data_IF_173363642594
#
_entry.id   IF_173363642594
#
_cell.length_a   1.000
_cell.length_b   1.000
_cell.length_c   1.000
_cell.angle_alpha   90.00
_cell.angle_beta   90.00
_cell.angle_gamma   90.00
#
_symmetry.space_group_name_H-M   'P 1'
#
loop_
_entity.id
_entity.type
_entity.pdbx_description
1 polymer ?
#
# COMPACT_ATOMS: atom_id res chain seq x y z
N UNK A 1 -19.67 1.69 1.23
CA UNK A 1 -20.85 2.28 2.30
C UNK A 1 -19.83 2.42 3.66
N UNK A 2 -19.62 1.12 3.94
CA UNK A 2 -18.54 0.98 5.26
C UNK A 2 -18.28 2.05 5.98
N UNK A 3 -17.56 2.49 4.82
CA UNK A 3 -16.28 3.89 4.97
C UNK A 3 -17.21 4.91 5.36
N UNK A 4 -18.12 5.12 4.74
CA UNK A 4 -18.79 6.75 5.49
C UNK A 4 -19.71 6.17 6.77
N UNK A 5 -20.14 5.04 7.22
CA UNK A 5 -20.45 5.08 8.54
C UNK A 5 -19.18 5.45 10.00
N UNK A 6 -18.24 4.79 9.64
CA UNK A 6 -17.21 4.98 10.15
C UNK A 6 -15.79 5.89 9.57
N UNK A 7 -16.32 7.26 9.79
CA UNK A 7 -15.20 7.77 9.21
C UNK A 7 -13.91 8.45 10.33
N UNK A 8 -12.91 8.52 9.74
CA UNK A 8 -11.39 8.60 10.38
C UNK A 8 -11.23 9.81 10.89
N UNK A 9 -10.89 10.24 11.99
CA UNK A 9 -10.35 11.74 12.18
C UNK A 9 -8.97 12.04 11.27
N UNK A 10 -8.96 13.58 10.93
CA UNK A 10 -7.70 13.83 10.17
C UNK A 10 -6.29 13.63 10.66
N UNK A 11 -6.42 13.83 12.27
CA UNK A 11 -5.13 12.69 12.59
C UNK A 11 -4.43 11.41 12.59
N UNK A 12 -5.47 10.68 11.78
CA UNK A 12 -5.31 9.03 11.43
C UNK A 12 -5.20 8.91 9.80
N UNK A 13 -5.50 10.04 9.61
CA UNK A 13 -5.28 9.97 7.71
C UNK A 13 -3.66 10.76 7.24
N UNK A 14 -3.33 11.71 8.03
CA UNK A 14 -2.37 12.61 7.45
C UNK A 14 -0.89 11.81 8.16
N UNK A 15 -0.03 11.13 6.73
CA UNK A 15 1.42 10.50 7.13
C UNK A 15 2.17 11.46 7.84
N UNK A 16 3.15 10.86 8.82
CA UNK A 16 4.02 11.45 9.45
C UNK A 16 5.04 11.97 7.88
N UNK A 17 5.53 13.67 8.34
CA UNK A 17 6.24 14.30 7.61
C UNK A 17 7.79 13.56 7.77
N UNK A 18 7.95 12.84 7.03
CA UNK A 18 9.31 12.34 7.34
C UNK A 18 10.95 13.11 6.83
N UNK A 19 10.30 14.30 6.23
CA UNK A 19 11.83 15.67 6.23
C UNK A 19 11.58 16.29 7.30
N UNK A 20 10.82 16.26 7.96
CA UNK A 20 10.70 17.16 9.42
C UNK A 20 11.62 16.36 10.50
N UNK A 21 11.63 15.05 10.32
CA UNK A 21 11.62 14.37 11.81
C UNK A 21 12.78 14.35 11.78
N UNK A 22 13.51 14.48 13.07
CA UNK A 22 15.12 14.18 13.28
C UNK A 22 15.55 12.32 14.07
N UNK A 23 14.49 12.00 14.49
CA UNK A 23 14.21 10.58 15.19
C UNK A 23 12.84 10.08 14.85
N UNK A 24 13.19 8.48 14.98
CA UNK A 24 11.66 8.15 15.15
C UNK A 24 10.80 8.44 16.36
N UNK A 25 9.33 8.86 16.01
CA UNK A 25 8.72 8.82 17.08
C UNK A 25 8.30 7.78 17.87
N UNK A 26 7.91 7.86 19.21
CA UNK A 26 7.24 6.82 20.19
C UNK A 26 6.14 6.36 19.26
N UNK A 27 5.15 7.17 18.57
CA UNK A 27 3.85 6.51 17.87
C UNK A 27 4.03 5.34 16.28
N UNK A 28 5.98 5.34 16.35
CA UNK A 28 6.18 4.58 15.43
C UNK A 28 7.59 3.52 16.27
N UNK A 29 7.59 3.62 17.61
CA UNK A 29 8.38 2.45 18.44
C UNK A 29 7.35 1.52 18.49
N UNK A 30 7.77 0.05 17.81
CA UNK A 30 6.38 -1.06 17.92
C UNK A 30 7.84 -1.61 19.45
N UNK A 31 7.00 -2.87 20.00
CA UNK A 31 7.39 -3.48 20.92
C UNK A 31 8.10 -4.35 20.58
N UNK A 32 9.63 -4.55 20.36
CA UNK A 32 10.62 -5.84 20.02
C UNK A 32 9.28 -7.04 20.44
N UNK A 33 9.10 -7.53 20.22
CA UNK A 33 8.62 -9.32 20.12
C UNK A 33 9.96 -10.06 19.94
N UNK A 34 9.84 -11.00 21.03
CA UNK A 34 10.75 -12.12 20.93
C UNK A 34 10.87 -12.88 19.82
N UNK A 35 9.76 -12.87 19.36
CA UNK A 35 9.48 -14.31 17.92
C UNK A 35 9.65 -14.57 16.75
N UNK A 36 11.01 -13.42 16.77
CA UNK A 36 12.06 -13.74 15.36
C UNK A 36 12.80 -15.22 16.02
N UNK A 37 12.55 -16.04 15.87
CA UNK A 37 13.63 -17.60 15.60
C UNK A 37 13.61 -17.06 14.38
N UNK A 38 15.44 -16.82 13.97
CA UNK A 38 15.20 -16.63 13.30
C UNK A 38 16.46 -17.96 12.28
N UNK A 39 15.14 -18.73 12.13
CA UNK A 39 15.47 -20.04 12.48
C UNK A 39 14.75 -20.81 10.77
N UNK A 40 15.69 -20.90 9.81
CA UNK A 40 15.30 -21.58 8.63
C UNK A 40 15.05 -21.70 7.71
N UNK A 41 15.12 -20.87 6.45
CA UNK A 41 14.38 -21.38 4.83
C UNK A 41 13.63 -21.21 4.65
N UNK A 42 12.32 -21.05 5.41
CA UNK A 42 10.82 -20.89 5.01
C UNK A 42 10.72 -20.19 3.12
N UNK A 43 11.06 -20.50 2.33
CA UNK A 43 10.46 -20.03 1.59
C UNK A 43 8.90 -20.19 1.12
N UNK A 44 8.24 -18.57 1.28
CA UNK A 44 6.95 -18.86 0.52
C UNK A 44 6.54 -19.34 -0.54
N UNK A 45 5.29 -20.50 -0.96
CA UNK A 45 5.57 -21.11 -1.97
C UNK A 45 5.27 -20.04 -3.06
N UNK A 46 6.04 -20.51 -4.23
CA UNK A 46 6.23 -20.07 -5.79
C UNK A 46 5.04 -21.14 -6.69
N UNK A 47 4.39 -20.71 -7.17
CA UNK A 47 3.01 -21.04 -8.21
C UNK A 47 3.36 -20.57 -8.99
N UNK A 48 3.62 -21.25 -10.15
CA UNK A 48 3.50 -21.09 -11.80
C UNK A 48 2.12 -21.18 -12.35
N UNK A 49 1.12 -19.75 -12.99
CA UNK A 49 0.16 -20.14 -13.33
C UNK A 49 -0.02 -20.68 -14.93
N UNK A 50 0.86 -21.28 -15.13
CA UNK A 50 1.05 -22.32 -16.71
C UNK A 50 0.81 -23.91 -15.92
N UNK A 51 1.34 -24.06 -14.68
CA UNK A 51 1.01 -25.37 -14.47
C UNK A 51 -0.43 -25.97 -14.33
N UNK A 52 -0.60 -26.92 -15.13
CA UNK A 52 -2.29 -27.52 -15.17
C UNK A 52 -2.50 -27.82 -13.87
N UNK A 53 -1.78 -27.96 -12.67
CA UNK A 53 -2.22 -28.09 -11.59
C UNK A 53 -2.16 -27.10 -10.45
N UNK A 54 -2.25 -25.53 -11.06
CA UNK A 54 -1.76 -24.50 -10.45
C UNK A 54 -2.90 -24.05 -8.99
N UNK A 55 -3.84 -24.09 -9.45
CA UNK A 55 -5.62 -23.68 -8.62
C UNK A 55 -5.16 -24.91 -7.30
N UNK A 56 -4.96 -26.50 -7.42
CA UNK A 56 -4.50 -27.31 -6.47
C UNK A 56 -3.35 -26.66 -5.51
N UNK A 57 -2.20 -26.58 -6.29
CA UNK A 57 -0.75 -25.68 -5.37
C UNK A 57 -1.70 -24.34 -4.53
N UNK A 58 -2.43 -23.80 -5.29
CA UNK A 58 -2.36 -22.48 -4.45
C UNK A 58 -3.69 -23.12 -3.59
N UNK A 59 -4.47 -23.91 -3.52
CA UNK A 59 -5.57 -24.33 -2.49
C UNK A 59 -4.26 -24.44 -1.28
N UNK A 60 -3.55 -25.53 -1.45
CA UNK A 60 -2.85 -25.72 -0.71
C UNK A 60 -1.93 -24.96 0.35
N UNK A 61 -1.66 -23.90 -0.30
CA UNK A 61 -0.31 -23.14 -0.12
C UNK A 61 -1.40 -22.25 0.99
N UNK A 62 -2.51 -21.81 0.60
CA UNK A 62 -3.40 -20.96 1.18
C UNK A 62 -3.47 -21.77 2.41
N UNK A 63 -3.94 -23.40 2.57
CA UNK A 63 -4.07 -23.83 3.58
C UNK A 63 -2.67 -23.84 4.61
N UNK A 64 -1.95 -24.29 3.96
CA UNK A 64 -0.42 -24.27 4.90
C UNK A 64 0.39 -23.56 5.24
N UNK A 65 0.45 -22.02 4.42
CA UNK A 65 1.09 -21.01 4.57
C UNK A 65 0.29 -19.33 4.46
N UNK A 66 -0.90 -19.58 4.04
CA UNK A 66 -1.63 -18.52 4.19
C UNK A 66 -1.77 -17.60 2.91
N UNK A 67 0.12 -17.68 2.14
CA UNK A 67 0.33 -16.90 1.25
C UNK A 67 0.82 -17.73 0.13
N UNK A 68 1.13 -17.02 -0.89
CA UNK A 68 2.11 -17.69 -2.27
C UNK A 68 2.94 -16.44 -2.75
N UNK A 69 3.53 -16.83 -3.63
CA UNK A 69 4.09 -15.70 -4.80
C UNK A 69 3.52 -16.84 -6.19
N UNK A 70 3.25 -15.83 -7.78
CA UNK A 70 3.01 -16.25 -8.49
C UNK A 70 4.21 -16.09 -9.76
N UNK A 71 3.89 -17.05 -10.57
CA UNK A 71 5.04 -16.95 -12.06
C UNK A 71 4.02 -17.12 -12.99
N UNK A 72 4.66 -16.42 -13.94
CA UNK A 72 3.80 -16.48 -15.90
C UNK A 72 2.31 -15.75 -15.25
N UNK A 73 2.07 -15.04 -14.83
CA UNK A 73 1.00 -14.64 -14.49
C UNK A 73 -0.11 -14.25 -15.82
N UNK A 74 0.84 -14.32 -16.99
CA UNK A 74 0.46 -13.01 -18.22
C UNK A 74 0.43 -12.03 -17.87
N UNK A 75 0.42 -11.14 -17.13
CA UNK A 75 0.69 -9.33 -16.85
C UNK A 75 2.08 -9.29 -17.45
N UNK A 76 2.62 -8.06 -18.39
CA UNK A 76 3.25 -7.73 -19.11
C UNK A 76 4.49 -7.04 -17.92
N UNK A 77 5.12 -7.58 -18.16
CA UNK A 77 6.63 -6.50 -17.90
C UNK A 77 6.79 -5.21 -17.46
N UNK A 78 6.53 -4.75 -18.84
CA UNK A 78 6.47 -3.45 -19.30
C UNK A 78 5.31 -2.56 -17.89
N UNK A 79 4.12 -3.17 -18.14
CA UNK A 79 2.81 -2.72 -17.12
C UNK A 79 3.14 -2.43 -15.84
N UNK A 80 4.34 -3.53 -15.23
CA UNK A 80 4.79 -3.66 -13.55
C UNK A 80 5.81 -2.35 -13.64
N UNK A 81 6.87 -2.19 -14.92
CA UNK A 81 7.70 -0.83 -14.38
C UNK A 81 7.10 0.05 -14.76
N UNK A 82 5.90 0.58 -15.62
CA UNK A 82 5.17 1.63 -15.29
C UNK A 82 4.73 1.87 -14.38
N UNK A 83 3.87 1.02 -13.70
CA UNK A 83 3.11 1.19 -12.50
C UNK A 83 4.04 1.49 -11.03
N UNK A 84 5.15 0.87 -11.22
CA UNK A 84 6.31 1.10 -10.15
C UNK A 84 6.98 2.53 -10.93
N UNK A 85 7.22 2.90 -11.69
CA UNK A 85 7.44 4.27 -12.25
C UNK A 85 6.93 5.00 -11.70
N UNK A 86 5.27 5.40 -11.59
CA UNK A 86 4.32 6.15 -11.41
C UNK A 86 4.28 6.25 -10.31
N UNK A 87 4.12 5.19 -9.55
CA UNK A 87 4.26 4.84 -7.85
C UNK A 87 5.82 6.07 -7.25
N UNK A 88 6.92 6.13 -8.06
CA UNK A 88 8.07 6.48 -7.54
C UNK A 88 7.79 7.76 -7.72
N UNK A 89 7.07 8.47 -8.83
CA UNK A 89 6.91 9.76 -9.59
C UNK A 89 5.76 10.38 -8.34
N UNK A 90 5.01 9.47 -8.00
CA UNK A 90 3.67 10.52 -7.15
C UNK A 90 4.85 10.87 -5.43
N UNK A 91 5.27 9.32 -4.92
CA UNK A 91 5.81 9.99 -3.65
C UNK A 91 7.30 10.49 -3.55
N UNK A 92 7.78 10.92 -5.19
CA UNK A 92 8.94 11.82 -5.03
C UNK A 92 8.44 13.68 -5.08
N UNK A 93 6.75 13.30 -5.31
CA UNK A 93 6.66 14.84 -4.80
C UNK A 93 6.71 15.50 -3.84
N UNK A 94 6.47 16.68 -3.89
CA UNK A 94 7.09 17.53 -2.33
C UNK A 94 5.55 17.06 -1.30
N UNK A 95 5.71 17.14 -0.26
CA UNK A 95 4.87 16.38 0.63
C UNK A 95 3.38 17.44 0.80
N UNK A 96 4.03 18.87 0.43
CA UNK A 96 2.63 19.51 -0.14
C UNK A 96 1.91 19.32 -0.87
N UNK A 97 1.98 18.84 -2.14
CA UNK A 97 1.67 18.51 -3.54
C UNK A 97 0.87 17.50 -3.30
N UNK A 98 1.43 16.10 -2.81
CA UNK A 98 1.04 14.83 -2.06
C UNK A 98 -0.30 15.24 -1.57
N UNK A 99 -0.34 16.18 -0.23
CA UNK A 99 -1.40 16.67 0.65
C UNK A 99 -2.35 17.38 -0.33
N UNK A 100 -2.53 17.94 -1.81
CA UNK A 100 -3.59 18.28 -2.45
C UNK A 100 -4.44 16.60 -2.70
N UNK A 101 -4.06 15.83 -2.53
CA UNK A 101 -4.56 14.60 -2.34
C UNK A 101 -5.32 13.73 -1.67
N UNK A 102 -4.69 14.34 -0.63
CA UNK A 102 -5.52 13.64 1.09
C UNK A 102 -6.91 13.05 0.81
N UNK A 103 -6.42 11.68 1.44
CA UNK A 103 -7.91 11.01 1.37
C UNK A 103 -9.02 11.32 2.34
N UNK A 104 -10.45 12.02 2.13
CA UNK A 104 -11.31 12.18 2.69
C UNK A 104 -11.45 11.50 3.97
N UNK A 105 -11.87 11.92 5.14
CA UNK A 105 -12.44 11.13 6.25
C UNK A 105 -13.26 10.11 5.89
N UNK A 106 -14.17 10.06 5.21
CA UNK A 106 -15.35 9.18 4.97
C UNK A 106 -14.98 8.41 3.20
N UNK A 107 -13.72 8.88 3.03
CA UNK A 107 -13.35 8.29 1.77
C UNK A 107 -12.20 7.14 1.76
N UNK A 108 -12.51 6.31 0.93
CA UNK A 108 -10.99 5.08 1.00
C UNK A 108 -9.91 5.37 0.06
N UNK A 109 -10.44 5.79 -1.28
CA UNK A 109 -9.10 6.10 -2.31
C UNK A 109 -8.32 7.84 -1.88
N UNK A 110 -7.34 8.05 -2.18
CA UNK A 110 -6.45 9.11 -1.68
C UNK A 110 -5.06 8.93 -1.23
N UNK A 111 -4.29 9.88 -0.63
CA UNK A 111 -3.06 10.00 0.35
C UNK A 111 -3.48 9.76 1.05
N UNK A 112 -2.34 9.23 2.57
CA UNK A 112 -2.87 9.23 3.41
C UNK A 112 -2.45 7.96 4.02
N UNK A 113 -2.42 7.62 5.48
CA UNK A 113 -2.08 6.21 6.01
C UNK A 113 -2.84 5.33 5.81
N UNK A 114 -2.66 4.21 5.73
CA UNK A 114 -3.33 2.59 5.52
C UNK A 114 -4.73 2.82 6.44
N UNK A 115 -5.77 2.41 5.82
CA UNK A 115 -7.78 2.33 6.56
C UNK A 115 -7.18 1.82 8.07
N UNK A 116 -6.40 0.51 7.63
CA UNK A 116 -6.49 -0.23 9.08
C UNK A 116 -6.03 0.28 10.14
N UNK A 117 -4.53 1.48 10.07
CA UNK A 117 -3.86 1.70 11.06
C UNK A 117 -4.73 1.85 11.90
N UNK A 118 -5.65 2.67 12.52
CA UNK A 118 -6.43 2.95 13.91
C UNK A 118 -6.37 1.65 14.42
N UNK A 119 -6.50 -0.12 14.20
CA UNK A 119 -6.33 -1.08 14.84
C UNK A 119 -5.30 -1.63 15.36
N UNK A 120 -3.84 -0.61 15.45
CA UNK A 120 -2.75 -0.86 15.71
C UNK A 120 -2.32 0.25 16.36
N UNK A 121 -1.78 0.06 18.00
CA UNK A 121 -1.03 0.30 18.70
C UNK A 121 -0.29 1.45 18.61
N UNK A 122 0.42 1.14 17.27
CA UNK A 122 1.67 2.28 16.85
C UNK A 122 1.37 2.32 15.26
N UNK A 123 1.61 3.80 14.80
CA UNK A 123 1.40 3.50 13.37
C UNK A 123 3.21 2.71 12.57
N UNK A 124 2.72 2.02 11.68
CA UNK A 124 3.86 2.00 10.76
C UNK A 124 4.45 3.23 9.70
N UNK A 125 5.63 2.32 9.50
CA UNK A 125 7.15 3.70 9.27
C UNK A 125 6.54 3.25 7.65
N UNK A 126 5.34 4.33 6.99
CA UNK A 126 5.41 4.26 5.61
C UNK A 126 4.61 5.13 5.65
N UNK A 127 4.81 6.01 4.11
CA UNK A 127 3.79 6.46 3.33
C UNK A 127 2.92 5.71 2.15
N UNK A 128 1.70 6.45 2.13
CA UNK A 128 0.45 5.52 1.22
C UNK A 128 -0.20 5.98 0.56
N UNK A 129 -0.57 6.00 -1.08
CA UNK A 129 -1.76 6.08 -1.36
C UNK A 129 -2.91 4.69 -1.46
N UNK A 130 -4.05 5.17 -1.47
CA UNK A 130 -5.07 4.06 -1.47
C UNK A 130 -6.36 4.61 -2.72
N UNK A 131 -6.13 3.29 -3.23
CA UNK A 131 -6.75 3.55 -4.87
C UNK A 131 -7.95 2.15 -4.70
N UNK A 132 -9.39 2.85 -4.63
CA UNK A 132 -10.80 1.83 -4.06
C UNK A 132 -11.66 2.83 -5.24
N UNK A 133 -11.72 3.75 -5.83
CA UNK A 133 -12.41 4.25 -6.36
C UNK A 133 -11.84 4.73 -8.09
N UNK A 134 -12.20 5.74 -8.51
CA UNK A 134 -11.45 6.33 -9.76
C UNK A 134 -10.12 7.14 -9.14
N UNK A 135 -9.54 7.38 -9.82
CA UNK A 135 -7.84 8.11 -9.18
C UNK A 135 -7.93 9.51 -9.59
N UNK A 136 -9.06 9.90 -10.62
CA UNK A 136 -8.81 10.74 -11.74
C UNK A 136 -8.92 12.20 -11.00
N UNK A 137 -9.53 12.62 -10.26
CA UNK A 137 -9.83 13.63 -9.30
C UNK A 137 -8.32 13.80 -8.70
N UNK A 138 -7.34 13.33 -7.95
CA UNK A 138 -6.90 13.18 -7.49
C UNK A 138 -5.35 12.96 -8.12
N UNK A 139 -5.13 12.44 -9.46
CA UNK A 139 -4.02 12.80 -10.49
C UNK A 139 -4.12 13.68 -10.81
N UNK A 140 -5.60 14.72 -11.23
CA UNK A 140 -5.69 16.31 -11.46
C UNK A 140 -4.94 17.21 -10.91
N UNK A 141 -5.48 16.44 -9.50
CA UNK A 141 -4.90 17.83 -8.26
C UNK A 141 -3.48 17.65 -8.54
N UNK A 142 -2.81 16.40 -8.13
CA UNK A 142 -1.33 16.29 -8.47
C UNK A 142 -0.58 16.59 -9.48
N UNK A 143 -1.33 16.57 -10.61
CA UNK A 143 -0.87 16.83 -11.61
C UNK A 143 -1.41 17.63 -12.57
N UNK A 144 -1.86 18.90 -13.12
CA UNK A 144 -3.13 19.46 -12.98
C UNK A 144 -2.50 19.46 -14.86
N UNK A 145 -1.54 19.57 -15.37
CA UNK A 145 -0.85 19.62 -17.02
C UNK A 145 -0.49 18.25 -17.80
N UNK A 146 -0.30 17.25 -16.91
CA UNK A 146 0.38 15.77 -17.16
C UNK A 146 -0.50 14.93 -15.78
N UNK A 147 -1.42 14.54 -16.82
CA UNK A 147 -2.11 13.55 -16.42
C UNK A 147 -3.37 12.83 -17.02
N UNK A 148 -2.59 12.55 -18.24
CA UNK A 148 -3.33 12.13 -19.70
C UNK A 148 -3.02 10.99 -19.10
N UNK A 149 -2.01 10.13 -18.63
CA UNK A 149 -2.19 8.57 -18.75
C UNK A 149 -3.03 7.95 -17.41
N UNK A 150 -4.43 8.62 -16.91
CA UNK A 150 -5.08 8.47 -15.72
C UNK A 150 -6.50 8.07 -16.55
N UNK A 151 -6.44 8.33 -17.57
CA UNK A 151 -7.87 8.63 -18.25
C UNK A 151 -7.94 7.77 -19.55
#
# INVERSE_FOLDING_TARGET
QVYREHPLHLRDIIPLDFNSIRSVPDSHVWPISDDFSSDHQLMVPIIDLKDPNAVKLAGHACETWGAFQVINHGIHFNLLEEVESEARRLFSLPTQTKMKALREPAGATGYGLARISPFFPKYMWHEGFTIMDSPTGHARALWPTDNARFW
#
